data_IF_709688908752
#
_entry.id   IF_709688908752
#
_cell.length_a   1.000
_cell.length_b   1.000
_cell.length_c   1.000
_cell.angle_alpha   90.00
_cell.angle_beta   90.00
_cell.angle_gamma   90.00
#
_symmetry.space_group_name_H-M   'P 1'
#
loop_
_entity.id
_entity.type
_entity.pdbx_description
1 polymer ?
#
# COMPACT_ATOMS: atom_id res chain seq x y z
N UNK A 1 19.25 -4.46 16.96
CA UNK A 1 19.75 -3.18 16.35
C UNK A 1 19.32 -3.15 14.49
N UNK A 2 18.64 -1.98 14.39
CA UNK A 2 18.10 -1.36 13.41
C UNK A 2 18.87 -1.58 12.44
N UNK A 3 18.75 -2.55 11.05
CA UNK A 3 18.93 -2.87 10.06
C UNK A 3 18.90 -1.65 9.31
N UNK A 4 19.82 -1.10 8.57
CA UNK A 4 19.78 0.02 7.75
C UNK A 4 19.99 -0.24 6.45
N UNK A 5 19.81 -1.64 6.17
CA UNK A 5 20.01 -2.37 4.70
C UNK A 5 18.24 -2.67 4.01
N UNK A 6 17.43 -2.38 5.70
CA UNK A 6 16.06 -2.28 4.78
C UNK A 6 15.98 -0.92 4.20
N UNK A 7 15.05 -0.96 3.12
CA UNK A 7 14.62 -0.05 2.26
C UNK A 7 13.33 -0.19 2.65
N UNK A 8 12.70 1.23 3.44
CA UNK A 8 11.53 1.44 3.35
C UNK A 8 10.40 2.34 2.35
N UNK A 9 9.02 2.01 2.52
CA UNK A 9 8.35 1.97 1.49
C UNK A 9 8.44 3.73 1.78
N UNK A 10 8.29 5.00 0.46
CA UNK A 10 8.10 6.21 0.77
C UNK A 10 6.92 6.80 1.06
N UNK A 11 7.04 7.39 2.20
CA UNK A 11 5.84 8.00 2.68
C UNK A 11 5.16 9.42 1.80
N UNK A 12 3.97 9.11 1.89
CA UNK A 12 3.11 10.26 0.72
C UNK A 12 3.04 9.26 -0.22
N UNK A 13 3.61 8.80 -1.05
CA UNK A 13 3.49 7.55 -2.20
C UNK A 13 3.06 7.20 -2.64
N UNK A 14 2.64 6.46 -3.94
CA UNK A 14 1.62 5.48 -4.23
C UNK A 14 2.25 4.17 -4.62
N UNK A 15 1.63 2.78 -4.57
CA UNK A 15 1.74 1.83 -5.07
C UNK A 15 0.48 1.09 -5.41
N UNK A 16 0.90 -0.08 -6.35
CA UNK A 16 0.04 -0.96 -6.97
C UNK A 16 0.24 -2.04 -5.95
N UNK A 17 -0.76 -2.58 -5.43
CA UNK A 17 -0.56 -4.39 -4.99
C UNK A 17 -0.23 -5.22 -6.27
N UNK A 18 0.40 -6.94 -6.13
CA UNK A 18 0.30 -7.18 -7.58
C UNK A 18 -0.72 -7.74 -7.37
N UNK A 19 -2.10 -7.33 -7.45
CA UNK A 19 -3.63 -8.04 -7.80
C UNK A 19 -4.33 -6.64 -8.78
N UNK A 20 -3.62 -5.43 -8.75
CA UNK A 20 -4.09 -4.45 -9.79
C UNK A 20 -3.77 -5.07 -11.24
N UNK A 21 -5.06 -4.40 -11.37
CA UNK A 21 -5.54 -5.11 -12.96
C UNK A 21 -5.73 -3.12 -14.15
N UNK A 22 -4.75 -3.18 -14.95
CA UNK A 22 -4.65 -2.29 -15.66
C UNK A 22 -6.07 -2.20 -16.45
N UNK A 23 -6.42 -3.03 -16.81
CA UNK A 23 -7.80 -3.15 -17.70
C UNK A 23 -9.06 -2.20 -16.51
N UNK A 24 -8.84 -2.54 -15.39
CA UNK A 24 -10.29 -1.86 -14.45
C UNK A 24 -9.73 -0.47 -14.21
N UNK A 25 -10.17 0.59 -13.20
CA UNK A 25 -9.90 1.80 -12.81
C UNK A 25 -8.49 2.03 -12.33
N UNK A 26 -8.17 3.20 -12.58
CA UNK A 26 -6.77 3.45 -11.78
C UNK A 26 -6.53 3.48 -10.63
N UNK A 27 -7.09 3.26 -9.88
CA UNK A 27 -6.73 3.03 -8.25
C UNK A 27 -7.38 1.86 -8.14
N UNK A 28 -7.85 1.09 -8.56
CA UNK A 28 -7.96 -0.67 -8.61
C UNK A 28 -6.86 -0.90 -7.69
N UNK A 29 -6.84 -1.85 -6.62
CA UNK A 29 -5.89 -2.31 -5.57
C UNK A 29 -4.17 -0.84 -5.37
N UNK A 30 -4.70 0.55 -5.45
CA UNK A 30 -3.65 1.62 -5.02
C UNK A 30 -4.03 1.60 -4.04
N UNK A 31 -2.36 2.02 -3.35
CA UNK A 31 -2.47 2.75 -1.80
C UNK A 31 -1.84 3.95 -2.23
N UNK A 32 -2.12 4.67 -0.84
CA UNK A 32 -1.13 5.90 -0.69
C UNK A 32 -0.66 5.13 1.03
N UNK A 33 0.89 5.82 0.82
CA UNK A 33 1.52 5.11 2.03
C UNK A 33 1.14 6.47 2.91
N UNK A 34 1.74 5.92 4.44
CA UNK A 34 1.03 7.30 5.58
C UNK A 34 1.87 7.13 5.82
N UNK A 35 2.54 6.07 6.71
CA UNK A 35 3.65 5.97 7.74
C UNK A 35 4.50 4.37 7.91
N UNK A 36 5.24 4.67 8.79
CA UNK A 36 5.63 3.87 9.07
C UNK A 36 5.43 3.62 10.86
N UNK A 37 5.24 2.59 11.19
CA UNK A 37 4.70 2.28 12.77
C UNK A 37 5.61 1.30 13.31
N UNK A 38 5.22 1.51 14.62
CA UNK A 38 5.71 0.27 15.41
C UNK A 38 4.90 -0.12 16.28
N UNK A 39 4.20 -1.36 16.03
CA UNK A 39 3.18 -2.07 17.15
C UNK A 39 3.55 -2.11 18.36
N UNK A 40 2.93 -1.47 19.34
CA UNK A 40 3.32 -1.17 21.03
C UNK A 40 3.69 -2.53 21.54
N UNK A 41 2.97 -3.73 21.71
CA UNK A 41 3.11 -4.63 22.18
C UNK A 41 4.03 -6.23 21.66
N UNK A 42 4.29 -5.50 20.34
CA UNK A 42 5.25 -7.14 20.07
C UNK A 42 6.61 -5.98 18.98
N UNK A 43 6.93 -4.88 19.02
CA UNK A 43 7.66 -4.06 18.21
C UNK A 43 7.73 -4.31 16.88
N UNK A 44 7.02 -4.95 16.11
CA UNK A 44 6.75 -5.04 14.53
C UNK A 44 6.84 -4.01 14.35
N UNK A 45 7.68 -3.65 13.13
CA UNK A 45 7.57 -2.63 12.39
C UNK A 45 6.28 -3.08 11.38
N UNK A 46 5.68 -1.94 11.17
CA UNK A 46 4.33 -1.80 10.20
C UNK A 46 4.32 -0.55 9.26
N UNK A 47 3.84 -1.06 8.06
CA UNK A 47 3.62 0.21 7.04
C UNK A 47 1.96 0.41 7.10
N UNK A 48 1.59 1.80 7.51
CA UNK A 48 0.11 2.49 7.66
C UNK A 48 -0.05 2.96 6.13
N UNK A 49 -0.91 2.91 5.78
CA UNK A 49 -1.23 2.91 4.20
C UNK A 49 -2.58 3.05 3.84
N UNK A 50 -3.78 3.70 3.56
CA UNK A 50 -4.79 4.12 2.72
C UNK A 50 -5.20 3.26 1.28
N UNK A 51 -6.12 2.47 0.88
CA UNK A 51 -7.14 2.01 -0.12
C UNK A 51 -7.18 3.26 -0.58
N UNK A 52 -6.87 3.22 -1.71
CA UNK A 52 -7.67 4.74 -2.70
C UNK A 52 -8.74 3.52 -3.27
N UNK A 53 -9.56 2.87 -2.87
CA UNK A 53 -10.40 2.29 -3.88
C UNK A 53 -11.71 1.49 -2.52
N UNK A 54 -12.75 0.86 -2.91
CA UNK A 54 -13.31 0.52 -1.87
C UNK A 54 -13.30 -1.07 -1.57
N UNK A 55 -12.25 -1.68 -1.40
CA UNK A 55 -12.28 -3.18 -1.16
C UNK A 55 -13.98 -3.49 -0.50
N UNK A 56 -14.27 -4.66 -1.08
CA UNK A 56 -15.47 -4.83 -0.48
C UNK A 56 -15.50 -6.05 0.81
N UNK A 57 -13.87 -5.85 1.62
CA UNK A 57 -13.61 -6.90 2.91
C UNK A 57 -13.49 -6.27 4.10
N UNK A 58 -12.65 -4.66 3.57
CA UNK A 58 -11.64 -3.81 4.30
C UNK A 58 -12.82 -2.89 5.10
N UNK A 59 -14.09 -2.31 4.46
CA UNK A 59 -14.93 -2.16 5.75
C UNK A 59 -15.98 -2.65 6.04
N UNK A 60 -15.63 -3.83 6.55
CA UNK A 60 -16.63 -4.52 7.36
C UNK A 60 -16.13 -3.82 8.70
N UNK A 61 -14.79 -3.16 8.97
CA UNK A 61 -14.63 -2.39 9.94
C UNK A 61 -14.69 -0.68 9.59
N UNK A 62 -14.79 0.15 10.51
CA UNK A 62 -14.63 1.61 10.41
C UNK A 62 -13.17 2.36 10.42
N UNK A 63 -12.67 1.79 9.45
CA UNK A 63 -11.00 2.15 9.22
C UNK A 63 -10.84 2.93 7.74
N UNK A 64 -10.23 4.17 7.85
CA UNK A 64 -9.34 4.14 6.56
C UNK A 64 -8.52 4.09 6.36
N UNK A 65 -7.68 3.41 7.13
CA UNK A 65 -6.04 2.71 6.89
C UNK A 65 -5.90 1.48 7.53
N UNK A 66 -5.03 0.42 6.70
CA UNK A 66 -4.69 -0.05 6.63
C UNK A 66 -3.30 -0.65 7.60
N UNK A 67 -2.69 -1.60 8.10
CA UNK A 67 -1.25 -1.82 8.42
C UNK A 67 -1.17 -3.05 7.84
N UNK A 68 0.13 -3.06 7.34
CA UNK A 68 0.71 -4.90 7.27
C UNK A 68 2.34 -4.37 7.68
N UNK A 69 2.80 -5.83 8.29
CA UNK A 69 4.13 -5.93 8.48
C UNK A 69 5.11 -5.64 7.09
N UNK A 70 5.89 -4.60 7.53
CA UNK A 70 7.06 -4.15 6.20
C UNK A 70 8.06 -5.36 5.57
N UNK A 71 8.02 -6.35 6.53
CA UNK A 71 8.56 -7.30 5.67
C UNK A 71 7.29 -7.98 4.69
N UNK A 72 6.50 -8.06 4.70
CA UNK A 72 5.18 -8.64 4.00
C UNK A 72 5.02 -7.34 3.04
N UNK A 73 5.21 -6.40 3.29
CA UNK A 73 4.84 -5.32 2.27
C UNK A 73 6.22 -5.29 1.25
N UNK A 74 7.56 -5.45 1.53
CA UNK A 74 8.31 -5.44 0.67
C UNK A 74 8.95 -7.16 0.27
N UNK A 75 8.28 -7.91 0.51
CA UNK A 75 8.28 -9.22 -0.16
C UNK A 75 8.01 -9.07 -1.78
N UNK A 76 8.67 -9.89 -2.52
CA UNK A 76 8.22 -10.30 -3.67
C UNK A 76 7.21 -11.65 -3.64
N UNK A 77 5.91 -12.29 -4.79
CA UNK A 77 5.21 -12.49 -4.23
C UNK A 77 5.07 -13.35 -5.56
N UNK A 78 4.14 -15.15 -5.89
CA UNK A 78 4.27 -15.40 -6.86
C UNK A 78 3.01 -15.85 -6.98
N UNK A 79 2.11 -15.67 -8.16
CA UNK A 79 0.95 -15.36 -8.47
C UNK A 79 0.34 -15.81 -9.51
N UNK A 80 0.01 -17.10 -10.34
CA UNK A 80 -0.18 -17.31 -11.56
C UNK A 80 1.35 -16.90 -12.43
N UNK A 81 1.19 -15.84 -13.32
CA UNK A 81 2.10 -15.69 -14.10
C UNK A 81 3.20 -14.50 -13.54
N UNK A 82 2.47 -14.09 -12.37
CA UNK A 82 3.49 -13.13 -11.26
C UNK A 82 4.34 -13.36 -11.19
N UNK A 83 5.51 -12.65 -10.85
CA UNK A 83 6.61 -13.08 -9.75
C UNK A 83 7.25 -11.53 -9.70
N UNK A 84 7.09 -10.95 -8.41
CA UNK A 84 7.56 -9.67 -8.38
C UNK A 84 7.38 -8.85 -7.09
N UNK A 85 7.50 -7.99 -6.56
CA UNK A 85 7.32 -7.19 -5.66
C UNK A 85 5.88 -7.12 -4.99
N UNK A 86 4.94 -7.34 -4.17
CA UNK A 86 3.95 -7.50 -3.64
C UNK A 86 3.22 -6.05 -4.14
N UNK A 87 4.19 -5.13 -3.44
CA UNK A 87 3.87 -3.77 -3.44
C UNK A 87 4.82 -2.99 -4.50
N UNK A 88 4.57 -2.15 -5.45
CA UNK A 88 5.06 -1.65 -6.38
C UNK A 88 5.21 -0.10 -6.90
N UNK A 89 5.86 0.72 -6.46
CA UNK A 89 5.86 2.16 -6.53
C UNK A 89 5.41 2.82 -8.13
N UNK A 90 4.35 3.75 -7.95
CA UNK A 90 3.72 4.28 -8.57
C UNK A 90 4.80 5.92 -9.08
N UNK A 91 5.39 5.84 -10.13
CA UNK A 91 6.11 6.63 -10.56
C UNK A 91 6.01 7.67 -11.71
N UNK A 92 4.83 7.28 -12.42
CA UNK A 92 4.14 8.09 -13.62
C UNK A 92 3.65 9.17 -13.19
N UNK A 93 3.76 10.21 -13.71
CA UNK A 93 3.16 11.29 -12.79
C UNK A 93 1.85 11.90 -13.05
N UNK A 94 1.18 11.24 -14.17
CA UNK A 94 -0.05 11.65 -14.26
C UNK A 94 -1.02 10.71 -13.75
N UNK A 95 -0.40 9.40 -13.69
CA UNK A 95 -1.33 8.91 -12.23
C UNK A 95 -1.32 9.30 -11.04
N UNK A 96 -0.04 9.47 -11.10
CA UNK A 96 0.06 10.11 -9.07
C UNK A 96 -1.17 11.61 -9.29
N UNK A 97 -0.85 12.43 -10.09
CA UNK A 97 -1.48 13.65 -10.46
C UNK A 97 -3.51 13.31 -9.83
N UNK A 98 -3.77 12.17 -10.91
CA UNK A 98 -5.20 11.67 -10.58
C UNK A 98 -5.42 11.15 -9.06
N UNK A 99 -4.43 10.08 -8.86
CA UNK A 99 -4.73 9.40 -7.30
C UNK A 99 -4.85 10.94 -6.39
N UNK A 100 -3.78 11.42 -6.84
CA UNK A 100 -4.31 12.26 -5.57
C UNK A 100 -5.53 13.59 -5.44
N UNK A 101 -6.27 13.71 -6.61
CA UNK A 101 -7.53 14.02 -6.22
C UNK A 101 -9.04 12.96 -6.03
N UNK A 102 -8.19 12.00 -5.93
CA UNK A 102 -9.01 11.48 -4.81
C UNK A 102 -9.25 11.23 -3.54
N UNK A 103 -10.45 11.59 -3.16
CA UNK A 103 -10.94 11.62 -1.48
C UNK A 103 -11.38 10.68 -0.81
N UNK A 104 -10.57 9.89 0.01
CA UNK A 104 -10.98 8.88 0.75
C UNK A 104 -11.07 9.00 1.92
N UNK A 105 -10.81 10.56 2.79
CA UNK A 105 -11.16 10.58 4.00
C UNK A 105 -12.30 10.67 4.81
N UNK A 106 -12.98 10.20 3.96
CA UNK A 106 -14.46 10.08 4.99
C UNK A 106 -15.50 8.50 5.11
N UNK A 107 -15.07 7.99 6.38
CA UNK A 107 -16.09 7.10 6.97
C UNK A 107 -17.21 7.47 7.98
#
# INVERSE_FOLDING_TARGET
MINFSKKYPIVGSFYYHYKHDNQKSLNDYSYKIIGIAVHSETEEILVAYQPLYRPNHVFDYEANFNVRPLDMFLENVIYGDYSGARFRLITDEKTIAELNKLDFTQI
#
